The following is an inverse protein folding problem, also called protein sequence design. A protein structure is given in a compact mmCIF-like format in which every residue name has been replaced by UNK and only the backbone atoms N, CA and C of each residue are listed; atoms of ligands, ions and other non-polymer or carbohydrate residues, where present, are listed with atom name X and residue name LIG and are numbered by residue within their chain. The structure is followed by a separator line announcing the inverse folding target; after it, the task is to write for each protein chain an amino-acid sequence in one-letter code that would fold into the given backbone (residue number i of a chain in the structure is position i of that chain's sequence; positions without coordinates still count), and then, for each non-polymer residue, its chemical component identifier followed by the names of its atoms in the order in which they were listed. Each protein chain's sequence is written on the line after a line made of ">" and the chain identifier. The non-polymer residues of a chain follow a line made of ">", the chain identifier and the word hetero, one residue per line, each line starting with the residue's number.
data_IF_957481143666
#
_entry.id   IF_957481143666
#
_cell.length_a   1.000
_cell.length_b   1.000
_cell.length_c   1.000
_cell.angle_alpha   90.00
_cell.angle_beta   90.00
_cell.angle_gamma   90.00
#
_symmetry.space_group_name_H-M   'P 1'
#
loop_
_entity.id
_entity.type
_entity.pdbx_description
1 polymer ?
#
# COMPACT_ATOMS: atom_id res chain seq x y z
N UNK A 1 52.24 -57.24 -12.75
CA UNK A 1 52.33 -57.96 -14.18
C UNK A 1 51.24 -57.22 -14.99
N UNK A 2 51.45 -56.56 -16.25
CA UNK A 2 51.31 -57.15 -17.77
C UNK A 2 49.80 -56.07 -17.32
N UNK A 3 49.15 -55.16 -18.63
CA UNK A 3 49.57 -54.67 -19.44
C UNK A 3 48.62 -53.62 -19.95
N UNK A 4 48.31 -52.29 -19.95
CA UNK A 4 48.77 -51.80 -21.61
C UNK A 4 47.59 -51.31 -22.28
N UNK A 5 47.19 -49.99 -22.39
CA UNK A 5 47.10 -49.97 -24.13
C UNK A 5 44.98 -49.65 -24.46
N UNK A 6 44.91 -48.78 -24.93
CA UNK A 6 45.30 -47.18 -25.73
C UNK A 6 44.35 -46.94 -25.56
N UNK A 7 44.91 -45.55 -26.24
CA UNK A 7 43.95 -43.98 -26.54
C UNK A 7 43.04 -44.05 -27.30
N UNK A 8 42.06 -43.79 -27.66
CA UNK A 8 41.73 -42.93 -28.67
C UNK A 8 41.15 -41.93 -28.49
N UNK A 9 41.46 -40.95 -28.95
CA UNK A 9 40.82 -39.58 -28.93
C UNK A 9 40.16 -39.17 -30.28
N UNK A 10 38.93 -39.13 -29.93
CA UNK A 10 37.99 -38.20 -30.85
C UNK A 10 37.74 -37.06 -29.96
N UNK A 11 38.43 -35.98 -30.89
CA UNK A 11 38.07 -34.64 -31.17
C UNK A 11 36.60 -34.05 -32.04
N UNK A 12 35.33 -34.06 -31.35
CA UNK A 12 33.99 -33.71 -31.82
C UNK A 12 34.02 -32.24 -31.37
N UNK A 13 34.18 -31.48 -32.33
CA UNK A 13 34.10 -30.08 -32.14
C UNK A 13 32.60 -30.05 -32.32
N UNK A 14 31.51 -29.69 -31.69
CA UNK A 14 30.08 -29.21 -31.84
C UNK A 14 30.11 -27.53 -31.09
N UNK A 15 30.42 -26.97 -32.31
CA UNK A 15 29.85 -25.64 -32.22
C UNK A 15 28.26 -25.71 -32.14
N UNK A 16 27.33 -25.07 -30.95
CA UNK A 16 26.44 -25.16 -30.91
C UNK A 16 26.04 -23.53 -30.63
N UNK A 17 25.60 -22.95 -31.81
CA UNK A 17 25.24 -21.61 -31.77
C UNK A 17 23.89 -21.37 -30.22
N UNK A 18 24.82 -20.69 -29.48
CA UNK A 18 23.40 -19.80 -28.74
C UNK A 18 23.12 -19.17 -28.97
N UNK A 19 21.85 -18.98 -30.01
CA UNK A 19 20.94 -17.98 -29.75
C UNK A 19 20.42 -17.52 -28.16
N UNK A 20 21.34 -16.23 -28.26
CA UNK A 20 20.78 -15.27 -27.04
C UNK A 20 19.10 -14.73 -27.54
N UNK A 21 18.34 -15.74 -27.40
CA UNK A 21 16.58 -14.50 -27.33
C UNK A 21 17.09 -13.43 -25.92
N UNK A 22 17.04 -12.43 -26.56
CA UNK A 22 16.71 -11.07 -25.96
C UNK A 22 15.94 -11.09 -26.12
N UNK A 23 14.80 -11.13 -24.75
CA UNK A 23 13.69 -10.91 -25.28
C UNK A 23 13.50 -9.78 -24.39
N UNK A 24 12.41 -9.07 -25.54
CA UNK A 24 12.06 -7.78 -25.53
C UNK A 24 11.61 -7.76 -24.16
N UNK A 25 11.62 -7.84 -22.90
CA UNK A 25 11.39 -7.37 -21.84
C UNK A 25 10.72 -5.25 -22.02
N UNK A 26 9.82 -5.61 -22.94
CA UNK A 26 9.22 -3.99 -23.24
C UNK A 26 9.07 -3.13 -21.60
N UNK A 27 10.08 -2.62 -21.24
CA UNK A 27 9.93 -1.63 -20.74
C UNK A 27 8.72 -1.04 -19.82
N UNK A 28 7.99 -1.56 -19.98
CA UNK A 28 6.47 -0.44 -19.89
C UNK A 28 6.61 0.35 -18.91
N UNK A 29 6.60 1.58 -19.76
CA UNK A 29 7.17 2.93 -19.18
C UNK A 29 5.76 3.05 -17.81
N UNK A 30 5.97 2.89 -16.64
CA UNK A 30 5.18 3.20 -15.65
C UNK A 30 4.76 4.47 -15.98
N UNK A 31 4.01 4.70 -15.98
CA UNK A 31 2.47 5.94 -15.82
C UNK A 31 3.35 6.31 -14.67
N UNK A 32 3.47 7.72 -14.78
CA UNK A 32 4.05 8.66 -13.53
C UNK A 32 3.20 8.10 -12.18
N UNK A 33 3.44 7.91 -11.27
CA UNK A 33 2.40 7.78 -9.87
C UNK A 33 2.24 9.26 -9.92
N UNK A 34 0.78 9.07 -9.26
CA UNK A 34 0.57 11.14 -8.54
C UNK A 34 1.19 11.05 -7.63
N UNK A 35 1.60 12.04 -7.41
CA UNK A 35 2.33 12.82 -6.04
C UNK A 35 1.14 12.25 -4.91
N UNK A 36 1.58 11.64 -4.07
CA UNK A 36 0.54 11.82 -2.59
C UNK A 36 0.59 13.06 -2.16
N UNK A 37 -0.94 14.01 -1.72
CA UNK A 37 -1.15 14.80 -1.37
C UNK A 37 -2.34 14.51 0.01
N UNK A 38 -2.65 13.26 0.39
CA UNK A 38 -3.42 12.77 1.40
C UNK A 38 -3.56 11.57 1.61
N UNK A 39 -3.90 10.86 2.54
CA UNK A 39 -4.51 9.20 2.58
C UNK A 39 -5.70 9.05 3.75
N UNK A 40 -6.07 8.23 2.70
CA UNK A 40 -7.56 7.62 2.62
C UNK A 40 -7.82 7.01 4.10
N UNK A 41 -8.14 7.05 4.98
CA UNK A 41 -8.37 5.54 5.66
C UNK A 41 -9.33 5.23 6.07
N UNK A 42 -9.98 3.68 6.00
CA UNK A 42 -11.29 3.09 5.91
C UNK A 42 -10.78 2.31 7.51
N UNK A 43 -11.40 2.47 8.48
CA UNK A 43 -12.12 1.79 9.66
C UNK A 43 -12.61 1.55 9.73
N UNK A 44 -12.63 0.05 9.84
CA UNK A 44 -13.84 -1.12 10.59
C UNK A 44 -13.48 -1.90 11.17
N UNK A 45 -14.43 -1.92 12.02
CA UNK A 45 -15.40 -3.45 13.38
C UNK A 45 -14.83 -4.56 13.29
N UNK A 46 -14.06 -4.72 14.13
CA UNK A 46 -13.61 -6.39 13.66
C UNK A 46 -15.11 -7.07 14.05
N UNK A 47 -14.71 -8.04 13.21
CA UNK A 47 -15.91 -9.05 14.23
C UNK A 47 -15.22 -9.61 15.33
N UNK A 48 -16.83 -9.95 15.86
CA UNK A 48 -16.42 -10.27 16.93
C UNK A 48 -16.83 -9.04 18.54
N UNK A 49 -16.46 -8.13 17.71
CA UNK A 49 -15.91 -6.93 18.91
C UNK A 49 -17.79 -6.09 18.79
N UNK A 50 -18.10 -6.18 20.21
CA UNK A 50 -19.60 -5.88 20.57
C UNK A 50 -19.66 -4.53 20.49
N UNK A 51 -20.79 -3.89 20.04
CA UNK A 51 -21.14 -2.47 20.93
C UNK A 51 -20.29 -1.56 21.88
N UNK A 52 -20.85 -2.62 23.07
CA UNK A 52 -20.31 -1.93 24.21
C UNK A 52 -18.86 -2.06 24.59
N UNK A 53 -18.23 -3.31 23.69
CA UNK A 53 -17.02 -2.57 23.80
C UNK A 53 -16.07 -1.67 23.15
N UNK A 54 -16.79 -0.92 21.86
CA UNK A 54 -16.62 0.42 21.35
C UNK A 54 -17.26 1.26 21.94
N UNK A 55 -18.24 1.37 22.19
CA UNK A 55 -18.52 2.25 23.26
C UNK A 55 -17.95 2.82 24.71
N UNK A 56 -17.54 1.82 25.56
CA UNK A 56 -16.46 2.22 26.35
C UNK A 56 -15.18 3.11 26.12
N UNK A 57 -14.40 2.64 25.01
CA UNK A 57 -13.58 3.05 24.45
C UNK A 57 -13.90 4.92 23.93
N UNK A 58 -15.01 4.67 22.75
CA UNK A 58 -15.72 6.11 22.45
C UNK A 58 -15.52 7.68 22.86
N UNK A 59 -15.50 7.78 23.55
CA UNK A 59 -15.55 8.88 24.47
C UNK A 59 -13.78 9.75 24.36
N UNK A 60 -12.96 8.92 24.25
CA UNK A 60 -11.39 9.05 24.70
C UNK A 60 -11.40 9.24 22.90
N UNK A 61 -11.90 8.42 22.43
CA UNK A 61 -11.26 7.74 20.64
C UNK A 61 -12.16 9.19 20.01
N UNK A 62 -13.52 9.49 20.40
CA UNK A 62 -13.55 10.76 19.72
C UNK A 62 -12.97 12.13 19.98
N UNK A 63 -12.54 12.31 21.70
CA UNK A 63 -11.25 13.66 21.96
C UNK A 63 -9.97 13.05 21.17
N UNK A 64 -9.86 12.52 20.86
CA UNK A 64 -7.93 12.56 20.38
C UNK A 64 -8.52 12.56 18.96
N UNK A 65 -9.43 11.94 17.87
CA UNK A 65 -10.02 12.28 16.75
C UNK A 65 -10.45 13.84 16.25
N UNK A 66 -10.92 14.41 17.38
CA UNK A 66 -11.21 15.99 17.77
C UNK A 66 -9.94 16.94 17.72
N UNK A 67 -9.23 16.21 18.34
CA UNK A 67 -7.81 16.92 18.41
C UNK A 67 -6.95 17.01 16.74
N UNK A 68 -6.78 15.87 16.55
CA UNK A 68 -6.23 15.43 14.87
C UNK A 68 -6.46 16.68 13.64
N UNK A 69 -8.20 16.72 14.22
CA UNK A 69 -9.18 17.33 13.06
C UNK A 69 -8.95 18.91 13.15
N UNK A 70 -8.57 19.23 14.67
CA UNK A 70 -8.27 20.96 15.06
C UNK A 70 -6.59 20.45 14.51
N UNK A 71 -5.76 19.95 14.84
CA UNK A 71 -4.28 20.08 14.55
C UNK A 71 -4.43 19.96 13.03
N UNK A 72 -5.42 19.76 12.40
CA UNK A 72 -5.10 20.05 10.65
C UNK A 72 -4.57 18.39 10.18
N UNK A 73 -4.71 17.73 10.88
CA UNK A 73 -4.10 16.06 10.65
C UNK A 73 -5.03 15.23 9.48
N UNK A 74 -6.66 15.70 10.05
CA UNK A 74 -7.55 14.97 9.23
C UNK A 74 -8.45 16.54 8.74
N UNK A 75 -8.29 16.25 7.36
CA UNK A 75 -9.03 17.23 6.24
C UNK A 75 -10.75 17.13 6.57
N UNK A 76 -11.03 15.75 6.50
CA UNK A 76 -12.51 14.85 6.71
C UNK A 76 -12.29 13.99 6.93
N UNK A 77 -13.57 13.68 7.58
CA UNK A 77 -14.07 12.34 7.95
C UNK A 77 -15.63 12.18 7.86
N UNK A 78 -15.94 10.90 7.87
CA UNK A 78 -17.55 10.61 7.15
C UNK A 78 -17.36 9.22 8.09
N UNK A 79 -18.84 8.78 9.14
CA UNK A 79 -19.51 7.66 8.99
C UNK A 79 -20.02 6.79 7.81
N UNK A 80 -19.25 5.52 8.09
CA UNK A 80 -20.15 4.97 6.52
C UNK A 80 -21.58 4.18 7.12
N UNK A 81 -22.18 4.43 5.52
CA UNK A 81 -23.80 3.99 6.49
C UNK A 81 -24.22 2.53 6.55
N UNK A 82 -23.18 1.78 6.24
CA UNK A 82 -23.11 0.52 6.97
C UNK A 82 -22.93 -0.07 8.22
N UNK A 83 -22.69 1.50 9.21
CA UNK A 83 -22.30 1.13 10.47
C UNK A 83 -21.10 0.37 11.20
N UNK A 84 -20.26 -0.10 10.18
CA UNK A 84 -18.88 -0.21 10.32
C UNK A 84 -18.06 0.37 10.72
N UNK A 85 -18.00 1.57 11.04
CA UNK A 85 -17.03 2.00 11.18
C UNK A 85 -17.01 3.55 9.90
N UNK A 86 -16.00 4.15 10.11
CA UNK A 86 -15.16 5.60 9.55
C UNK A 86 -14.47 5.67 8.75
N UNK A 87 -14.52 6.23 7.58
CA UNK A 87 -13.44 7.23 6.30
C UNK A 87 -12.97 8.42 6.88
N UNK A 88 -11.66 8.52 6.74
CA UNK A 88 -10.69 9.61 7.21
C UNK A 88 -9.89 9.92 5.78
N UNK A 89 -10.21 11.15 5.32
CA UNK A 89 -9.03 11.72 4.35
C UNK A 89 -7.90 12.66 5.77
N UNK A 90 -6.77 11.88 5.46
CA UNK A 90 -5.55 12.77 5.99
C UNK A 90 -5.51 13.85 5.35
N UNK A 91 -4.70 14.94 6.02
CA UNK A 91 -3.62 15.82 5.33
C UNK A 91 -2.66 15.55 5.84
N UNK A 92 -2.10 14.20 5.35
CA UNK A 92 -0.36 13.83 5.42
C UNK A 92 -0.26 12.93 4.10
N UNK A 93 1.39 13.51 3.25
CA UNK A 93 1.98 12.70 2.73
C UNK A 93 2.41 11.29 2.85
N UNK A 94 2.41 10.74 3.42
CA UNK A 94 3.43 10.06 3.76
C UNK A 94 2.14 8.95 4.79
N UNK A 95 2.04 7.92 3.97
CA UNK A 95 1.65 6.21 4.47
C UNK A 95 1.85 5.97 5.69
N UNK A 96 3.16 5.97 6.37
CA UNK A 96 4.04 5.89 7.41
C UNK A 96 3.41 6.34 8.29
N UNK A 97 3.29 8.01 8.72
CA UNK A 97 2.74 8.46 8.72
C UNK A 97 1.62 8.75 9.67
N UNK A 98 0.58 8.21 8.36
CA UNK A 98 -0.63 8.15 8.60
C UNK A 98 -1.00 6.73 9.45
N UNK A 99 -0.27 5.74 9.31
CA UNK A 99 -0.32 4.41 10.21
C UNK A 99 -0.02 5.35 11.68
N UNK A 100 1.14 5.62 11.86
CA UNK A 100 1.31 6.06 13.32
C UNK A 100 0.48 7.20 13.90
N UNK A 101 -0.07 7.42 13.25
CA UNK A 101 -0.83 8.60 13.62
C UNK A 101 -2.27 7.81 14.33
N UNK A 102 -2.73 6.86 13.49
CA UNK A 102 -4.51 6.51 13.56
C UNK A 102 -4.04 5.10 14.54
N UNK A 103 -2.71 4.63 14.25
CA UNK A 103 -2.47 3.42 15.24
C UNK A 103 -2.12 4.05 16.69
N UNK A 104 -2.20 5.32 16.93
CA UNK A 104 -2.07 5.50 17.96
C UNK A 104 -3.39 6.13 18.82
N UNK A 105 -4.44 6.14 18.34
CA UNK A 105 -6.22 6.41 18.67
C UNK A 105 -6.42 4.81 19.31
N UNK A 106 -7.14 5.55 20.63
CA UNK A 106 -7.94 4.15 21.50
C UNK A 106 -8.31 3.18 20.93
N UNK A 107 -8.76 3.16 19.75
CA UNK A 107 -10.07 1.96 19.30
C UNK A 107 -8.61 0.95 18.75
N UNK A 108 -7.80 1.67 18.11
CA UNK A 108 -6.70 0.81 17.19
C UNK A 108 -5.72 0.21 18.54
N UNK A 109 -5.69 1.00 19.73
CA UNK A 109 -4.57 0.30 20.73
C UNK A 109 -4.87 -0.16 21.22
N UNK A 110 -6.29 -0.45 21.63
CA UNK A 110 -7.41 -1.86 21.90
C UNK A 110 -7.17 -3.05 21.13
N UNK A 111 -7.32 -2.85 19.93
CA UNK A 111 -7.09 -3.91 19.23
C UNK A 111 -8.80 -4.43 18.44
N UNK A 112 -9.45 -3.21 18.39
CA UNK A 112 -10.98 -3.14 18.29
C UNK A 112 -11.48 -3.21 16.47
N UNK A 113 -10.48 -2.76 15.97
CA UNK A 113 -10.61 -2.35 14.70
C UNK A 113 -9.19 -2.48 13.66
N UNK A 114 -9.58 -2.54 12.25
CA UNK A 114 -8.93 -2.44 11.33
C UNK A 114 -8.79 -1.43 10.50
N UNK A 115 -7.75 -0.88 10.17
CA UNK A 115 -7.19 0.08 9.49
C UNK A 115 -7.00 -0.13 7.91
N UNK A 116 -7.41 0.39 6.33
CA UNK A 116 -6.93 0.24 5.73
C UNK A 116 -6.16 1.55 5.05
N UNK A 117 -5.20 1.97 4.55
CA UNK A 117 -4.07 3.11 4.14
C UNK A 117 -4.46 3.32 2.67
N UNK A 118 -5.04 4.17 2.17
CA UNK A 118 -4.47 4.17 0.57
C UNK A 118 -4.11 5.57 0.33
N UNK A 119 -3.20 5.68 -0.30
CA UNK A 119 -2.26 7.06 -0.78
C UNK A 119 -3.35 7.43 -1.65
N UNK A 120 -3.60 8.91 -1.52
CA UNK A 120 -4.40 9.61 -2.55
C UNK A 120 -3.68 10.92 -3.43
N UNK A 121 -3.89 11.13 -4.77
CA UNK A 121 -3.16 12.20 -5.11
C UNK A 121 -4.41 13.14 -5.85
N UNK A 122 -3.69 13.89 -7.03
CA UNK A 122 -4.57 14.56 -7.91
C UNK A 122 -5.27 13.44 -8.89
N UNK A 123 -5.96 13.31 -9.36
CA UNK A 123 -6.50 13.06 -10.35
C UNK A 123 -5.51 13.04 -11.56
N UNK A 124 -5.18 12.02 -11.98
CA UNK A 124 -4.46 12.00 -13.31
C UNK A 124 -4.92 12.35 -14.60
N UNK A 125 -5.93 11.77 -15.06
CA UNK A 125 -6.57 12.30 -16.04
C UNK A 125 -7.11 13.68 -16.44
N UNK A 126 -7.50 14.19 -15.90
CA UNK A 126 -7.24 15.97 -15.68
C UNK A 126 -5.71 16.87 -16.24
N UNK A 127 -4.82 16.02 -16.25
CA UNK A 127 -3.49 16.49 -17.00
C UNK A 127 -3.42 16.81 -18.21
N UNK A 128 -4.27 15.62 -18.86
CA UNK A 128 -4.51 15.73 -20.16
C UNK A 128 -5.53 16.86 -20.60
N UNK A 129 -5.99 17.71 -19.86
CA UNK A 129 -6.66 18.72 -20.00
C UNK A 129 -5.69 19.92 -20.28
N UNK A 130 -4.83 19.91 -19.56
CA UNK A 130 -3.74 21.14 -19.28
C UNK A 130 -2.83 20.74 -20.54
N UNK A 131 -2.85 19.95 -21.14
CA UNK A 131 -1.62 19.48 -22.47
C UNK A 131 -2.09 20.20 -23.24
N UNK A 132 -1.44 21.31 -23.91
CA UNK A 132 -1.79 22.17 -25.34
C UNK A 132 -1.40 20.91 -26.34
N UNK A 133 -2.76 20.97 -27.43
CA UNK A 133 -2.41 20.37 -28.45
C UNK A 133 -1.29 20.28 -29.66
#
# INVERSE_FOLDING_TARGET
>A
MKAIRNAVLTLALTLTGITAMTDPSAAQAQAPSPTTTGVMVILTVKAGITREQIMAVMPDEIRQTVQLYLNGKIREWYSRSDGRGAVFLLDLKDVAEAHATMDALPLARQDLIDHEYIAVGPLMPLRLLMTKP
#
